data_IF_266701839246
#
_entry.id   IF_266701839246
#
_cell.length_a   1.000
_cell.length_b   1.000
_cell.length_c   1.000
_cell.angle_alpha   90.00
_cell.angle_beta   90.00
_cell.angle_gamma   90.00
#
_symmetry.space_group_name_H-M   'P 1'
#
loop_
_entity.id
_entity.type
_entity.pdbx_description
1 polymer ?
#
# COMPACT_ATOMS: atom_id res chain seq x y z
N UNK A 1 19.19 -18.90 9.18
CA UNK A 1 19.35 -17.63 9.41
C UNK A 1 18.95 -17.49 10.91
N UNK A 2 19.79 -16.65 11.74
CA UNK A 2 19.36 -17.27 13.29
C UNK A 2 18.12 -15.99 13.69
N UNK A 3 17.03 -16.36 13.89
CA UNK A 3 15.87 -15.34 14.05
C UNK A 3 15.13 -15.34 12.71
N UNK A 4 15.82 -16.31 11.42
CA UNK A 4 14.93 -16.04 10.42
C UNK A 4 13.64 -16.26 10.02
N UNK A 5 12.95 -17.15 11.15
CA UNK A 5 11.54 -17.26 11.61
C UNK A 5 10.62 -15.89 12.10
N UNK A 6 10.85 -15.60 12.79
CA UNK A 6 10.77 -14.36 13.38
C UNK A 6 10.61 -13.39 12.17
N UNK A 7 11.42 -13.11 11.90
CA UNK A 7 11.74 -11.81 10.51
C UNK A 7 10.66 -12.54 9.26
N UNK A 8 10.26 -13.97 9.25
CA UNK A 8 9.51 -14.35 8.34
C UNK A 8 7.90 -13.83 8.48
N UNK A 9 8.44 -14.39 10.08
CA UNK A 9 6.36 -14.48 10.74
C UNK A 9 5.67 -12.34 10.93
N UNK A 10 7.04 -11.90 11.17
CA UNK A 10 6.63 -10.45 11.09
C UNK A 10 6.95 -10.01 9.30
N UNK A 11 7.46 -10.21 8.51
CA UNK A 11 7.12 -9.81 7.35
C UNK A 11 5.31 -10.04 6.65
N UNK A 12 5.12 -11.77 7.12
CA UNK A 12 3.62 -12.43 6.45
C UNK A 12 2.70 -11.89 6.91
N UNK A 13 2.86 -11.82 8.35
CA UNK A 13 1.68 -11.07 8.98
C UNK A 13 1.48 -9.65 9.28
N UNK A 14 2.65 -9.01 8.74
CA UNK A 14 2.30 -7.62 8.80
C UNK A 14 2.58 -7.02 7.85
N UNK A 15 2.27 -8.03 6.57
CA UNK A 15 1.54 -7.49 4.93
C UNK A 15 0.39 -7.37 5.23
N UNK A 16 -0.44 -8.29 5.56
CA UNK A 16 -1.84 -8.76 5.91
C UNK A 16 -2.23 -7.42 6.86
N UNK A 17 -1.71 -6.77 8.25
CA UNK A 17 -2.08 -6.08 9.17
C UNK A 17 -2.01 -5.03 8.75
N UNK A 18 -0.51 -4.59 7.44
CA UNK A 18 -0.80 -3.47 6.72
C UNK A 18 -2.09 -3.10 5.66
N UNK A 19 -2.30 -4.34 5.09
CA UNK A 19 -3.70 -3.46 4.21
C UNK A 19 -5.05 -3.43 5.35
N UNK A 20 -5.24 -4.30 6.65
CA UNK A 20 -5.80 -4.14 6.94
C UNK A 20 -6.11 -2.24 7.81
N UNK A 21 -5.24 -1.67 8.36
CA UNK A 21 -5.11 -0.48 8.72
C UNK A 21 -5.37 0.54 7.56
N UNK A 22 -4.61 -0.03 6.49
CA UNK A 22 -5.10 0.86 5.37
C UNK A 22 -6.51 1.00 4.43
N UNK A 23 -6.97 -0.12 4.77
CA UNK A 23 -8.68 -0.24 4.51
C UNK A 23 -9.22 0.58 5.23
N UNK A 24 -8.57 0.60 6.81
CA UNK A 24 -9.25 1.27 8.11
C UNK A 24 -8.95 2.80 7.78
N UNK A 25 -7.61 3.42 7.02
CA UNK A 25 -7.42 4.47 6.68
C UNK A 25 -8.72 5.18 5.54
N UNK A 26 -8.65 4.53 4.43
CA UNK A 26 -9.70 4.34 3.25
C UNK A 26 -10.95 4.98 3.97
N UNK A 27 -11.22 3.82 4.59
CA UNK A 27 -12.74 4.29 5.05
C UNK A 27 -12.99 5.24 5.82
N UNK A 28 -12.03 5.13 7.10
CA UNK A 28 -12.28 6.65 7.53
C UNK A 28 -12.05 8.08 6.52
N UNK A 29 -11.27 7.94 5.58
CA UNK A 29 -11.57 9.30 4.77
C UNK A 29 -12.71 9.30 3.80
N UNK A 30 -13.12 8.01 3.53
CA UNK A 30 -14.73 7.80 2.81
C UNK A 30 -15.94 8.54 4.08
N UNK A 31 -15.45 8.10 5.00
CA UNK A 31 -16.55 8.49 6.42
C UNK A 31 -17.02 9.97 6.62
N UNK A 32 -15.86 10.35 6.69
CA UNK A 32 -15.53 12.00 6.88
C UNK A 32 -15.45 12.83 5.62
N UNK A 33 -15.96 12.52 4.58
CA UNK A 33 -15.56 13.45 3.30
C UNK A 33 -14.00 13.70 3.23
N UNK A 34 -13.09 13.21 3.50
CA UNK A 34 -11.51 14.08 3.89
C UNK A 34 -11.24 13.81 2.16
N UNK A 35 -11.69 13.20 1.15
CA UNK A 35 -11.35 12.85 -0.07
C UNK A 35 -11.75 14.02 -1.11
N UNK A 36 -13.07 14.84 -0.62
CA UNK A 36 -13.77 15.98 -1.30
C UNK A 36 -12.49 17.47 -1.02
N UNK A 37 -13.11 18.03 -1.98
CA UNK A 37 -12.21 19.17 -2.30
C UNK A 37 -11.57 20.10 -0.80
N UNK A 38 -10.80 20.75 -0.47
CA UNK A 38 -9.30 20.95 -1.85
C UNK A 38 -8.29 19.59 -1.60
N UNK A 39 -8.86 18.32 -1.47
CA UNK A 39 -8.04 16.93 -0.83
C UNK A 39 -7.76 16.08 -2.01
N UNK A 40 -8.60 16.10 -3.17
CA UNK A 40 -8.26 15.66 -4.11
C UNK A 40 -7.18 14.70 -4.63
N UNK A 41 -6.48 15.78 -4.89
CA UNK A 41 -4.97 14.96 -5.20
C UNK A 41 -4.04 14.04 -4.27
N UNK A 42 -4.58 14.62 -2.70
CA UNK A 42 -3.92 13.69 -1.59
C UNK A 42 -4.79 12.42 -1.69
N UNK A 43 -5.97 12.09 -2.40
CA UNK A 43 -7.24 10.61 -2.23
C UNK A 43 -6.02 10.38 -3.38
N UNK A 44 -6.04 11.11 -4.81
CA UNK A 44 -5.43 10.66 -6.05
C UNK A 44 -4.09 9.71 -5.83
N UNK A 45 -3.09 10.25 -4.73
CA UNK A 45 -1.78 9.74 -4.21
C UNK A 45 -1.63 8.53 -3.17
N UNK A 46 -3.09 8.65 -2.53
CA UNK A 46 -3.19 7.11 -2.02
C UNK A 46 -3.81 5.94 -2.42
N UNK A 47 -4.62 6.26 -3.67
CA UNK A 47 -5.01 5.39 -4.71
C UNK A 47 -3.90 4.70 -5.21
N UNK A 48 -2.88 5.69 -5.59
CA UNK A 48 -1.59 5.38 -6.30
C UNK A 48 -0.89 4.16 -5.43
N UNK A 49 -1.14 4.59 -3.79
CA UNK A 49 -0.42 3.61 -3.39
C UNK A 49 -0.78 2.88 -3.05
N UNK A 50 -2.07 2.25 -2.65
CA UNK A 50 -2.94 1.16 -3.02
C UNK A 50 -2.45 0.05 -3.84
N UNK A 51 -2.43 0.72 -5.24
CA UNK A 51 -2.35 -0.27 -6.23
C UNK A 51 -1.01 -0.55 -6.29
N UNK A 52 -0.11 0.38 -5.68
CA UNK A 52 1.60 -0.18 -5.84
C UNK A 52 1.57 -1.12 -4.57
N UNK A 53 0.87 -1.36 -3.49
CA UNK A 53 0.99 -2.24 -2.61
C UNK A 53 0.30 -3.30 -2.97
N UNK A 54 -0.69 -3.55 -3.48
CA UNK A 54 -1.41 -4.75 -4.67
C UNK A 54 -0.23 -4.99 -4.73
N UNK A 55 0.31 -4.62 -5.52
CA UNK A 55 0.76 -5.40 -6.83
C UNK A 55 2.51 -5.91 -5.48
N UNK A 56 2.86 -4.62 -4.65
CA UNK A 56 4.23 -5.43 -3.76
C UNK A 56 3.88 -7.08 -3.24
N UNK A 57 2.47 -6.64 -2.74
CA UNK A 57 1.95 -7.72 -2.29
C UNK A 57 1.73 -8.85 -3.10
N UNK A 58 1.56 -8.55 -3.93
CA UNK A 58 0.84 -9.74 -4.93
C UNK A 58 2.20 -10.79 -5.55
N UNK A 59 3.59 -9.75 -5.88
CA UNK A 59 4.59 -10.00 -6.18
C UNK A 59 5.48 -10.79 -5.01
N UNK A 60 5.35 -10.43 -4.06
CA UNK A 60 6.11 -11.28 -2.78
C UNK A 60 5.53 -12.25 -2.27
N UNK A 61 4.11 -12.45 -2.56
CA UNK A 61 3.61 -13.94 -2.30
C UNK A 61 3.46 -14.92 -3.35
N UNK A 62 4.15 -14.76 -4.50
CA UNK A 62 4.75 -15.70 -5.68
C UNK A 62 6.28 -16.37 -5.23
N UNK A 63 6.67 -15.10 -4.41
CA UNK A 63 8.03 -15.74 -4.29
C UNK A 63 8.58 -16.94 -3.67
N UNK A 64 7.38 -17.92 -2.57
CA UNK A 64 7.83 -18.92 -1.88
C UNK A 64 7.64 -19.58 -2.70
N UNK A 65 7.05 -19.48 -3.95
CA UNK A 65 7.35 -20.68 -5.44
C UNK A 65 6.38 -21.92 -5.08
N UNK A 66 5.64 -22.01 -3.65
CA UNK A 66 4.52 -22.93 -3.63
C UNK A 66 3.41 -22.85 -4.74
N UNK A 67 2.40 -23.89 -4.46
CA UNK A 67 1.08 -24.41 -5.43
C UNK A 67 0.42 -23.05 -5.40
N UNK A 68 -0.19 -22.32 -4.44
CA UNK A 68 -0.67 -21.45 -4.67
C UNK A 68 0.21 -19.88 -5.06
N UNK A 69 1.64 -19.89 -4.96
CA UNK A 69 2.10 -18.93 -5.68
C UNK A 69 2.31 -18.85 -7.21
N UNK A 70 2.35 -20.66 -7.25
CA UNK A 70 2.50 -20.58 -9.02
C UNK A 70 1.14 -20.35 -9.47
N UNK A 71 0.54 -20.93 -9.48
CA UNK A 71 -1.13 -20.68 -9.50
C UNK A 71 -2.12 -19.23 -9.85
N UNK A 72 -1.98 -18.72 -8.47
CA UNK A 72 -1.85 -17.39 -8.18
C UNK A 72 -1.49 -16.32 -9.25
N UNK A 73 -0.19 -16.74 -9.46
CA UNK A 73 0.85 -15.84 -10.17
C UNK A 73 0.02 -15.67 -12.13
N UNK A 74 -0.09 -17.17 -12.12
CA UNK A 74 -0.60 -17.88 -13.75
C UNK A 74 -1.87 -17.38 -13.62
N UNK A 75 -2.90 -16.84 -12.85
CA UNK A 75 -4.38 -16.52 -12.94
C UNK A 75 -4.43 -15.17 -13.34
N UNK A 76 -3.50 -14.60 -12.00
CA UNK A 76 -3.65 -13.06 -12.22
C UNK A 76 -2.76 -12.24 -12.72
N UNK A 77 -1.97 -12.74 -13.66
CA UNK A 77 -0.75 -12.36 -14.77
C UNK A 77 -1.45 -12.98 -16.11
N UNK A 78 -2.69 -13.64 -15.93
CA UNK A 78 -3.34 -13.94 -17.61
C UNK A 78 -4.62 -12.84 -17.82
N UNK A 79 -5.47 -12.66 -16.33
CA UNK A 79 -6.16 -11.71 -16.70
C UNK A 79 -5.70 -10.05 -17.39
N UNK A 80 -4.29 -10.00 -17.49
CA UNK A 80 -4.00 -8.72 -18.53
C UNK A 80 -4.46 -9.06 -20.15
N UNK A 81 -4.39 -10.34 -20.22
CA UNK A 81 -4.94 -10.92 -21.60
C UNK A 81 -6.25 -10.20 -22.08
N UNK A 82 -6.91 -9.57 -21.15
CA UNK A 82 -8.41 -9.43 -21.69
C UNK A 82 -8.47 -8.04 -22.39
N UNK A 83 -6.65 -7.35 -21.94
CA UNK A 83 -6.95 -6.18 -22.47
C UNK A 83 -6.99 -6.17 -24.12
N UNK A 84 -7.18 -5.88 -24.92
CA UNK A 84 -7.37 -5.57 -26.72
C UNK A 84 -5.90 -5.04 -26.93
N UNK A 85 -5.75 -5.57 -28.25
CA UNK A 85 -4.57 -5.35 -28.66
C UNK A 85 -3.01 -5.49 -28.21
N UNK A 86 -3.49 -5.96 -26.84
CA UNK A 86 -1.77 -5.49 -25.80
C UNK A 86 -1.83 -6.15 -24.85
N UNK A 87 -2.71 -7.36 -24.58
CA UNK A 87 -2.77 -8.08 -23.55
C UNK A 87 -2.13 -9.27 -23.86
N UNK A 88 -1.84 -10.05 -24.46
CA UNK A 88 -0.84 -11.20 -24.43
C UNK A 88 0.55 -10.59 -24.49
N UNK A 89 0.94 -9.45 -24.73
CA UNK A 89 2.03 -8.92 -25.03
C UNK A 89 3.01 -8.76 -23.53
N UNK A 90 1.75 -8.10 -21.97
CA UNK A 90 1.92 -7.91 -21.72
C UNK A 90 2.21 -9.28 -20.71
N UNK A 91 1.15 -10.04 -20.85
CA UNK A 91 1.27 -11.30 -20.33
C UNK A 91 2.91 -12.48 -20.42
N UNK A 92 3.35 -11.49 -21.54
CA UNK A 92 4.26 -12.41 -22.54
C UNK A 92 5.87 -11.56 -21.67
N UNK A 93 5.47 -10.48 -21.55
CA UNK A 93 6.02 -9.75 -20.83
C UNK A 93 6.48 -10.10 -19.33
N UNK A 94 5.40 -10.09 -18.74
CA UNK A 94 5.27 -10.62 -17.20
C UNK A 94 6.06 -11.67 -16.78
N UNK A 95 6.07 -12.45 -17.56
CA UNK A 95 6.25 -14.31 -17.59
C UNK A 95 7.75 -14.08 -18.07
N UNK A 96 8.01 -13.72 -19.22
CA UNK A 96 9.47 -13.50 -19.69
C UNK A 96 9.35 -14.56 -20.52
N UNK A 97 8.49 -15.05 -21.28
CA UNK A 97 8.64 -16.39 -21.93
C UNK A 97 6.90 -16.85 -21.99
N UNK A 98 6.47 -17.57 -22.44
CA UNK A 98 5.41 -18.51 -22.91
C UNK A 98 4.54 -19.31 -21.65
N UNK A 99 5.13 -18.83 -20.54
CA UNK A 99 4.79 -19.67 -19.26
C UNK A 99 5.27 -19.07 -17.64
N UNK A 100 4.45 -18.97 -16.67
CA UNK A 100 4.99 -19.14 -15.35
C UNK A 100 6.17 -19.65 -15.49
N UNK A 101 7.54 -19.08 -15.08
CA UNK A 101 8.59 -20.10 -14.91
C UNK A 101 10.00 -18.99 -14.36
N UNK A 102 11.04 -19.55 -13.79
CA UNK A 102 12.17 -19.03 -13.51
C UNK A 102 12.49 -17.46 -13.73
N UNK A 103 12.11 -17.00 -15.10
CA UNK A 103 12.05 -15.79 -15.93
C UNK A 103 11.33 -14.62 -14.88
N UNK A 104 9.83 -15.20 -14.45
CA UNK A 104 8.61 -14.51 -13.69
C UNK A 104 9.11 -14.68 -12.43
N UNK A 105 9.66 -15.54 -11.86
CA UNK A 105 10.68 -15.08 -10.23
C UNK A 105 10.96 -14.45 -10.29
N UNK A 106 12.53 -14.15 -10.99
CA UNK A 106 13.00 -13.08 -11.07
C UNK A 106 13.00 -11.57 -11.22
N UNK A 107 12.09 -11.50 -12.61
CA UNK A 107 11.08 -10.12 -12.54
C UNK A 107 10.08 -10.02 -11.04
N UNK A 108 9.41 -10.94 -10.39
CA UNK A 108 8.70 -10.56 -9.62
C UNK A 108 9.57 -10.01 -8.12
N UNK A 109 10.74 -10.98 -8.02
CA UNK A 109 11.44 -10.55 -7.01
C UNK A 109 12.35 -9.01 -7.36
N UNK A 110 12.43 -8.88 -8.31
CA UNK A 110 13.53 -7.23 -8.44
C UNK A 110 12.18 -6.30 -8.53
N UNK A 111 11.27 -6.67 -8.75
CA UNK A 111 9.62 -5.47 -8.81
C UNK A 111 9.17 -5.50 -6.89
N UNK A 112 9.29 -6.82 -6.39
CA UNK A 112 9.07 -6.85 -5.17
C UNK A 112 9.81 -5.96 -4.12
N UNK A 113 11.23 -6.36 -4.60
CA UNK A 113 12.49 -5.34 -3.63
C UNK A 113 12.35 -3.79 -4.13
N UNK A 114 12.29 -3.82 -5.11
CA UNK A 114 11.62 -2.40 -5.26
C UNK A 114 11.13 -1.30 -5.08
N UNK A 115 9.40 -1.39 -5.27
CA UNK A 115 8.28 -0.91 -5.17
C UNK A 115 7.75 -0.52 -4.29
N UNK A 116 8.73 -1.21 -2.66
CA UNK A 116 8.66 -0.49 -1.70
C UNK A 116 9.11 0.84 -0.84
N UNK A 117 10.37 1.03 -2.20
CA UNK A 117 11.09 2.34 -2.24
C UNK A 117 10.06 3.29 -3.13
N UNK A 118 9.49 2.96 -4.00
CA UNK A 118 8.33 3.90 -5.07
C UNK A 118 7.85 4.47 -4.05
N UNK A 119 7.21 3.58 -2.96
CA UNK A 119 5.29 3.31 -2.38
C UNK A 119 6.33 4.68 -1.57
N UNK A 120 7.29 4.33 -0.33
CA UNK A 120 7.97 5.53 0.77
C UNK A 120 7.90 7.03 -0.48
N UNK A 121 8.89 6.97 -1.29
CA UNK A 121 8.54 7.82 -2.10
C UNK A 121 7.36 8.52 -2.84
N UNK A 122 6.10 8.11 -2.92
CA UNK A 122 4.75 8.39 -3.24
C UNK A 122 4.16 8.86 -2.18
N UNK A 123 4.41 8.43 -0.24
CA UNK A 123 3.83 8.53 0.96
C UNK A 123 4.74 9.84 1.04
N UNK A 124 5.67 10.14 0.81
CA UNK A 124 6.35 11.18 1.11
C UNK A 124 5.23 12.54 0.50
N UNK A 125 4.96 12.15 -1.09
CA UNK A 125 4.20 13.48 -2.31
C UNK A 125 2.85 13.40 -0.83
N UNK A 126 2.11 12.13 -0.92
CA UNK A 126 1.22 11.84 0.03
C UNK A 126 0.64 13.16 1.25
N UNK A 127 1.40 13.29 2.13
CA UNK A 127 1.87 13.72 3.53
C UNK A 127 2.63 15.24 2.95
N UNK A 128 3.08 15.44 1.88
CA UNK A 128 3.34 17.17 1.33
C UNK A 128 1.68 17.53 0.79
N UNK A 129 1.36 16.68 0.27
CA UNK A 129 -0.46 17.18 -0.45
C UNK A 129 -1.10 17.68 1.32
N UNK A 130 -0.91 16.30 1.86
CA UNK A 130 -1.89 16.81 3.32
C UNK A 130 -1.49 18.43 4.10
N UNK A 131 0.06 18.13 3.81
CA UNK A 131 0.34 19.58 4.64
C UNK A 131 -0.29 20.73 3.78
N UNK A 132 0.01 20.72 2.09
CA UNK A 132 -0.68 21.70 2.02
C UNK A 132 -2.41 22.54 1.97
N UNK A 133 -2.94 21.86 2.78
CA UNK A 133 -4.24 21.81 2.97
C UNK A 133 -4.84 21.58 4.44
N UNK A 134 -3.99 20.77 4.77
CA UNK A 134 -4.41 20.80 6.51
C UNK A 134 -5.10 19.11 6.61
N UNK A 135 -5.29 19.00 7.54
CA UNK A 135 -6.25 17.47 7.98
C UNK A 135 -7.69 18.12 8.18
N UNK A 136 -8.64 17.06 7.65
CA UNK A 136 -10.19 17.49 7.79
C UNK A 136 -10.10 17.24 9.36
N UNK A 137 -11.13 17.33 9.56
CA UNK A 137 -11.89 17.53 10.77
C UNK A 137 -12.83 16.17 11.16
N UNK A 138 -13.90 16.11 11.68
CA UNK A 138 -14.43 15.07 12.18
C UNK A 138 -15.95 15.41 11.74
N UNK A 139 -16.51 17.14 11.85
CA UNK A 139 -17.40 18.07 11.76
C UNK A 139 -17.30 18.56 10.38
N UNK A 140 -16.36 18.76 9.39
CA UNK A 140 -16.05 19.74 8.50
C UNK A 140 -16.00 21.39 8.37
N UNK A 141 -16.01 21.08 9.65
CA UNK A 141 -15.92 22.90 10.01
C UNK A 141 -14.61 23.55 10.33
N UNK A 142 -14.74 24.60 9.72
CA UNK A 142 -13.49 25.36 9.28
C UNK A 142 -12.82 25.93 10.17
N UNK A 143 -11.60 25.93 10.68
CA UNK A 143 -10.91 26.58 11.75
C UNK A 143 -10.56 27.47 11.75
N UNK A 144 -11.34 28.89 12.73
CA UNK A 144 -11.21 30.07 12.36
C UNK A 144 -10.12 30.91 13.31
N UNK A 145 -9.47 30.02 14.12
CA UNK A 145 -8.50 30.55 15.25
C UNK A 145 -7.79 29.81 15.95
N UNK A 146 -6.71 30.34 16.80
CA UNK A 146 -5.68 29.10 17.91
C UNK A 146 -6.53 28.50 18.82
N UNK A 147 -7.40 28.75 18.91
CA UNK A 147 -8.50 28.40 19.93
C UNK A 147 -9.26 26.73 19.57
N UNK A 148 -9.52 27.04 18.31
CA UNK A 148 -9.92 25.65 17.44
C UNK A 148 -9.15 24.74 17.25
N UNK A 149 -8.07 24.79 17.80
CA UNK A 149 -6.91 24.25 17.11
C UNK A 149 -6.12 23.25 18.63
N UNK A 150 -5.66 22.72 18.65
CA UNK A 150 -4.83 21.63 19.03
C UNK A 150 -2.87 21.15 18.98
N UNK A 151 -2.42 21.54 19.69
CA UNK A 151 -1.06 21.19 19.49
C UNK A 151 -0.74 19.68 19.04
N UNK A 152 0.16 19.57 17.95
CA UNK A 152 0.49 17.82 17.22
C UNK A 152 1.38 17.38 18.49
N UNK A 153 2.16 17.97 19.13
CA UNK A 153 2.96 17.46 20.30
C UNK A 153 2.29 18.31 21.38
N UNK A 154 2.02 17.76 22.58
CA UNK A 154 2.67 16.30 22.70
C UNK A 154 1.27 15.27 22.07
N UNK A 155 0.06 15.69 22.06
CA UNK A 155 -1.27 14.96 22.01
C UNK A 155 -1.77 14.13 21.18
N UNK A 156 -1.25 14.45 19.57
CA UNK A 156 -1.45 13.79 18.50
C UNK A 156 -0.19 12.32 18.37
N UNK A 157 1.71 13.43 18.97
CA UNK A 157 2.24 12.24 18.59
C UNK A 157 2.18 11.09 19.71
N UNK A 158 1.53 11.26 21.25
CA UNK A 158 1.63 10.37 21.73
C UNK A 158 -0.13 9.21 21.24
N UNK A 159 -0.65 9.69 21.04
CA UNK A 159 -1.37 9.16 20.15
C UNK A 159 -1.20 8.02 19.25
N UNK A 160 -0.39 8.55 18.25
CA UNK A 160 0.53 7.81 17.07
C UNK A 160 1.22 6.67 17.54
N UNK A 161 2.32 7.27 18.79
CA UNK A 161 2.98 6.07 19.53
C UNK A 161 1.88 5.42 19.96
N UNK A 162 0.96 5.33 20.39
CA UNK A 162 0.17 4.20 20.86
C UNK A 162 -0.46 3.40 19.84
N UNK A 163 -0.57 3.88 18.97
CA UNK A 163 -1.27 3.25 17.71
C UNK A 163 -0.52 2.24 16.91
N UNK A 164 1.17 2.64 16.92
CA UNK A 164 2.14 2.15 16.35
C UNK A 164 2.15 1.04 18.07
N UNK A 165 2.40 1.06 18.69
CA UNK A 165 2.38 0.19 20.02
C UNK A 165 1.80 -1.04 19.53
N UNK A 166 0.27 -0.52 19.27
CA UNK A 166 -0.91 -1.43 19.09
C UNK A 166 -0.69 -2.31 17.54
N UNK A 167 0.09 -1.73 16.92
CA UNK A 167 0.42 -2.55 15.50
C UNK A 167 0.97 -3.49 15.95
N UNK A 168 2.32 -3.29 16.59
CA UNK A 168 3.47 -3.63 16.58
C UNK A 168 3.02 -5.06 17.66
N UNK A 169 2.23 -5.08 18.42
CA UNK A 169 1.94 -6.03 19.19
C UNK A 169 0.82 -7.58 18.84
N UNK A 170 0.47 -6.89 18.22
CA UNK A 170 -1.17 -7.53 17.15
C UNK A 170 -0.35 -8.50 16.32
#
# INVERSE_FOLDING_TARGET
VNYGWLVRYIHANGASFFFIVVYIHIFRGLYYGSYKAPRELLWMLGVVILILMMATAFMGYVLPWGQMSFWGATVITNLFSAIPLVGESIVTLLWGGFSVDNPTLNRFYALHYLLPFVIVGVVVLHIVALHRFGSNNPLGIDVRGSQDTLSFHPYYTVKDAFGLGVFLVL
#
